data_IF_379723766478
#
_entry.id   IF_379723766478
#
_cell.length_a   1.000
_cell.length_b   1.000
_cell.length_c   1.000
_cell.angle_alpha   90.00
_cell.angle_beta   90.00
_cell.angle_gamma   90.00
#
_symmetry.space_group_name_H-M   'P 1'
#
loop_
_entity.id
_entity.type
_entity.pdbx_description
1 polymer ?
#
# COMPACT_ATOMS: atom_id res chain seq x y z
N UNK A 1 -22.24 -9.04 28.45
CA UNK A 1 -21.85 -8.01 27.26
C UNK A 1 -21.85 -6.61 27.88
N UNK A 2 -21.64 -6.71 29.01
CA UNK A 2 -21.97 -4.87 29.80
C UNK A 2 -20.47 -4.48 29.99
N UNK A 3 -19.48 -5.17 30.34
CA UNK A 3 -18.11 -5.41 31.09
C UNK A 3 -17.14 -4.96 29.96
N UNK A 4 -17.67 -5.08 28.49
CA UNK A 4 -16.83 -4.73 27.13
C UNK A 4 -17.11 -2.91 27.44
N UNK A 5 -18.11 -2.61 27.23
CA UNK A 5 -18.78 -1.29 27.27
C UNK A 5 -18.20 -0.16 27.96
N UNK A 6 -18.42 -0.66 29.15
CA UNK A 6 -17.79 -0.14 29.95
C UNK A 6 -15.58 0.41 30.00
N UNK A 7 -14.81 -0.81 29.40
CA UNK A 7 -13.72 -0.69 29.17
C UNK A 7 -13.51 0.43 28.20
N UNK A 8 -13.91 0.25 27.00
CA UNK A 8 -14.53 1.19 25.58
C UNK A 8 -14.50 2.62 25.85
N UNK A 9 -15.44 2.72 26.47
CA UNK A 9 -15.55 4.14 27.14
C UNK A 9 -14.90 4.98 28.33
N UNK A 10 -14.21 3.84 28.85
CA UNK A 10 -12.64 4.58 29.67
C UNK A 10 -11.76 4.70 28.64
N UNK A 11 -11.42 3.88 28.07
CA UNK A 11 -10.45 3.75 26.96
C UNK A 11 -10.47 5.35 26.06
N UNK A 12 -11.57 5.45 25.69
CA UNK A 12 -12.53 7.06 25.04
C UNK A 12 -12.12 7.99 25.80
N UNK A 13 -12.70 7.90 26.54
CA UNK A 13 -11.92 9.18 27.86
C UNK A 13 -11.00 9.86 28.23
N UNK A 14 -9.73 8.42 28.00
CA UNK A 14 -8.49 8.66 28.01
C UNK A 14 -7.74 9.16 26.39
N UNK A 15 -8.48 8.74 25.58
CA UNK A 15 -7.42 8.85 24.18
C UNK A 15 -8.41 9.89 23.63
N UNK A 16 -9.62 10.96 23.54
CA UNK A 16 -10.04 11.99 23.32
C UNK A 16 -9.01 12.98 23.36
N UNK A 17 -8.49 13.42 24.71
CA UNK A 17 -7.87 14.33 25.06
C UNK A 17 -6.51 14.87 24.42
N UNK A 18 -6.18 13.53 24.17
CA UNK A 18 -4.85 12.83 23.51
C UNK A 18 -4.53 12.89 22.21
N UNK A 19 -5.43 12.62 21.36
CA UNK A 19 -5.95 12.70 20.80
C UNK A 19 -6.17 14.58 19.70
N UNK A 20 -7.01 15.19 20.33
CA UNK A 20 -6.47 16.53 20.10
C UNK A 20 -5.93 17.04 20.41
N UNK A 21 -5.33 16.75 21.86
CA UNK A 21 -3.66 17.57 21.40
C UNK A 21 -2.28 16.75 20.19
N UNK A 22 -2.60 15.85 19.85
CA UNK A 22 -2.08 15.41 18.54
C UNK A 22 -2.33 15.92 17.20
N UNK A 23 -3.36 17.17 17.54
CA UNK A 23 -4.46 17.61 16.07
C UNK A 23 -5.18 16.42 15.70
N UNK A 24 -6.07 15.95 16.45
CA UNK A 24 -7.17 14.81 15.49
C UNK A 24 -8.22 14.78 16.22
N UNK A 25 -9.54 15.16 15.85
CA UNK A 25 -10.42 15.72 15.78
C UNK A 25 -11.40 14.91 16.56
N UNK A 26 -10.76 13.14 15.97
CA UNK A 26 -12.04 12.00 16.20
C UNK A 26 -11.03 10.66 16.21
N UNK A 27 -11.41 9.71 16.64
CA UNK A 27 -10.72 8.17 16.74
C UNK A 27 -10.25 7.99 14.94
N UNK A 28 -11.88 8.01 14.72
CA UNK A 28 -11.91 8.19 12.96
C UNK A 28 -10.77 8.80 12.24
N UNK A 29 -10.76 10.05 12.97
CA UNK A 29 -9.73 10.85 11.84
C UNK A 29 -8.43 9.99 12.05
N UNK A 30 -7.84 9.95 13.15
CA UNK A 30 -6.52 9.02 13.56
C UNK A 30 -6.40 7.68 12.54
N UNK A 31 -7.53 7.00 12.47
CA UNK A 31 -7.64 5.78 11.88
C UNK A 31 -7.84 6.04 10.03
N UNK A 32 -8.39 7.10 9.78
CA UNK A 32 -8.35 7.25 8.52
C UNK A 32 -7.14 7.63 7.94
N UNK A 33 -6.25 8.46 8.39
CA UNK A 33 -4.65 9.29 8.29
C UNK A 33 -3.63 7.73 8.74
N UNK A 34 -4.33 7.31 9.60
CA UNK A 34 -2.67 5.91 9.82
C UNK A 34 -3.20 4.77 8.55
N UNK A 35 -4.02 4.45 8.12
CA UNK A 35 -4.56 3.80 6.69
C UNK A 35 -3.87 4.44 5.51
N UNK A 36 -4.37 5.73 5.63
CA UNK A 36 -3.53 6.79 4.55
C UNK A 36 -1.91 6.56 4.56
N UNK A 37 -1.11 6.60 5.69
CA UNK A 37 -0.01 6.48 5.41
C UNK A 37 0.52 5.16 5.28
N UNK A 38 -0.07 4.25 5.67
CA UNK A 38 -0.10 2.77 5.52
C UNK A 38 -0.18 2.07 3.91
N UNK A 39 -0.68 2.94 3.16
CA UNK A 39 -1.05 2.54 1.93
C UNK A 39 -0.36 3.09 0.99
N UNK A 40 0.24 4.78 1.49
CA UNK A 40 1.13 5.50 0.98
C UNK A 40 2.62 4.94 1.04
N UNK A 41 3.04 4.31 2.23
CA UNK A 41 4.32 3.41 2.17
C UNK A 41 4.44 2.49 1.02
N UNK A 42 3.19 1.74 1.43
CA UNK A 42 3.12 0.35 0.08
C UNK A 42 3.27 0.65 -1.13
N UNK A 43 2.80 2.13 -1.62
CA UNK A 43 2.63 2.38 -2.95
C UNK A 43 4.39 3.22 -3.16
N UNK A 44 4.95 3.56 -2.49
CA UNK A 44 6.42 4.34 -2.52
C UNK A 44 6.79 2.75 -2.99
N UNK A 45 6.58 1.94 -1.78
CA UNK A 45 7.55 0.44 -2.18
C UNK A 45 7.30 0.25 -3.62
N UNK A 46 6.27 -0.29 -4.06
CA UNK A 46 5.78 -0.74 -5.09
C UNK A 46 6.63 0.22 -6.36
N UNK A 47 6.39 0.94 -6.51
CA UNK A 47 6.95 1.85 -7.33
C UNK A 47 8.06 1.91 -7.43
N UNK A 48 9.05 2.17 -6.20
CA UNK A 48 10.59 1.45 -6.36
C UNK A 48 10.70 0.38 -6.92
N UNK A 49 10.40 -0.66 -6.60
CA UNK A 49 10.26 -2.23 -7.21
C UNK A 49 9.92 -2.07 -9.13
N UNK A 50 8.78 -1.31 -8.89
CA UNK A 50 8.84 -0.91 -10.93
C UNK A 50 10.03 -0.27 -11.48
N UNK A 51 10.40 0.86 -10.66
CA UNK A 51 11.63 1.76 -11.71
C UNK A 51 13.07 0.64 -11.39
N UNK A 52 12.99 -0.51 -10.32
CA UNK A 52 13.74 -0.90 -9.67
C UNK A 52 14.18 -1.73 -10.94
N UNK A 53 13.06 -2.75 -11.51
CA UNK A 53 12.94 -3.67 -12.63
C UNK A 53 13.19 -2.73 -14.19
N UNK A 54 12.90 -1.65 -14.20
CA UNK A 54 13.13 -1.11 -15.42
C UNK A 54 14.23 -0.06 -15.67
N UNK A 55 15.23 -0.18 -14.35
CA UNK A 55 16.65 0.04 -14.11
C UNK A 55 17.38 -1.35 -14.69
N UNK A 56 17.14 -2.35 -14.28
CA UNK A 56 17.34 -3.34 -14.48
C UNK A 56 17.43 -3.47 -15.85
N UNK A 57 16.38 -3.45 -16.62
CA UNK A 57 16.18 -4.13 -17.77
C UNK A 57 16.78 -2.97 -18.89
N UNK A 58 17.01 -1.78 -18.88
CA UNK A 58 16.75 -0.67 -19.29
C UNK A 58 15.50 -0.24 -20.58
N UNK A 59 14.46 -1.01 -20.30
CA UNK A 59 13.31 -1.45 -21.06
C UNK A 59 12.01 -1.32 -20.26
N UNK A 60 10.64 -0.74 -20.78
CA UNK A 60 9.58 -0.40 -20.01
C UNK A 60 8.78 -2.23 -20.01
N UNK A 61 8.05 -2.58 -18.63
CA UNK A 61 7.40 -3.49 -18.33
C UNK A 61 7.14 -4.48 -19.99
N UNK A 62 6.55 -4.09 -20.57
CA UNK A 62 5.58 -4.41 -21.77
C UNK A 62 6.17 -5.05 -22.50
N UNK A 63 7.87 -3.96 -23.21
CA UNK A 63 9.10 -4.32 -23.69
C UNK A 63 9.65 -5.95 -23.15
N UNK A 64 9.71 -5.76 -21.86
CA UNK A 64 10.41 -6.56 -20.95
C UNK A 64 9.72 -8.34 -21.28
N UNK A 65 7.97 -8.07 -21.03
CA UNK A 65 7.27 -8.92 -20.69
C UNK A 65 7.14 -9.63 -22.30
N UNK A 66 7.13 -9.00 -23.60
CA UNK A 66 7.10 -9.36 -24.60
C UNK A 66 8.41 -10.32 -25.09
N UNK A 67 9.35 -9.78 -24.57
CA UNK A 67 10.85 -10.43 -24.89
C UNK A 67 10.90 -11.80 -24.15
N UNK A 68 10.62 -11.61 -22.96
CA UNK A 68 10.50 -13.13 -22.31
C UNK A 68 9.51 -13.84 -23.01
N UNK A 69 8.12 -13.81 -23.77
CA UNK A 69 7.56 -14.52 -24.32
C UNK A 69 8.25 -14.76 -25.53
N UNK A 70 9.17 -14.08 -26.43
CA UNK A 70 9.34 -14.81 -27.61
C UNK A 70 11.11 -15.12 -27.44
N UNK A 71 11.49 -15.03 -26.51
CA UNK A 71 12.86 -15.15 -26.52
C UNK A 71 13.05 -16.84 -26.18
N UNK A 72 14.27 -17.20 -25.83
CA UNK A 72 14.69 -18.19 -24.86
C UNK A 72 14.49 -18.22 -23.53
N UNK A 73 14.08 -19.38 -23.12
CA UNK A 73 13.33 -19.44 -21.41
C UNK A 73 14.37 -19.47 -20.84
N UNK A 74 14.48 -17.90 -19.93
CA UNK A 74 15.98 -17.80 -18.48
C UNK A 74 15.05 -17.70 -17.32
N UNK A 75 15.55 -18.69 -16.67
CA UNK A 75 14.45 -18.46 -15.21
C UNK A 75 14.23 -17.63 -14.65
N UNK A 76 15.75 -16.56 -14.40
CA UNK A 76 15.98 -15.59 -13.86
C UNK A 76 14.52 -14.27 -14.72
N UNK A 77 14.58 -13.92 -15.74
CA UNK A 77 13.60 -13.04 -16.70
C UNK A 77 12.36 -13.79 -16.25
N UNK A 78 12.20 -14.92 -16.23
CA UNK A 78 10.48 -15.42 -15.88
C UNK A 78 10.31 -15.16 -14.23
N UNK A 79 11.50 -15.12 -13.19
CA UNK A 79 10.97 -14.68 -11.79
C UNK A 79 10.99 -13.61 -12.22
N UNK A 80 11.62 -12.44 -12.57
CA UNK A 80 12.34 -11.36 -12.33
C UNK A 80 10.83 -10.74 -13.50
N UNK A 81 9.87 -11.29 -14.42
CA UNK A 81 8.87 -10.85 -14.99
C UNK A 81 7.58 -10.71 -14.08
N UNK A 82 7.48 -12.03 -13.50
CA UNK A 82 6.34 -12.50 -12.29
C UNK A 82 6.70 -11.54 -11.12
N UNK A 83 7.65 -11.91 -10.46
CA UNK A 83 7.93 -9.80 -9.36
C UNK A 83 7.83 -8.66 -9.77
N UNK A 84 7.64 -8.14 -10.78
CA UNK A 84 7.76 -6.93 -11.52
C UNK A 84 5.98 -6.64 -11.75
N UNK A 85 5.40 -7.82 -12.47
CA UNK A 85 4.39 -8.13 -13.00
C UNK A 85 3.19 -7.87 -11.36
N UNK A 86 3.70 -8.66 -10.46
CA UNK A 86 3.04 -8.35 -9.09
C UNK A 86 3.34 -7.17 -8.47
N UNK A 87 4.45 -6.24 -8.70
CA UNK A 87 4.80 -5.18 -8.29
C UNK A 87 3.61 -4.42 -8.63
N UNK A 88 2.99 -4.46 -9.92
CA UNK A 88 2.38 -3.20 -10.90
C UNK A 88 1.25 -3.59 -10.74
N UNK A 89 0.47 -4.99 -10.41
CA UNK A 89 -0.81 -5.19 -9.83
C UNK A 89 -1.24 -4.56 -8.44
N UNK A 90 -0.07 -4.85 -7.24
CA UNK A 90 -0.42 -4.76 -5.98
C UNK A 90 -0.30 -3.23 -6.27
N UNK A 91 0.58 -2.41 -6.73
CA UNK A 91 1.20 -0.90 -6.99
C UNK A 91 -0.94 -0.40 -7.62
N UNK A 92 -1.42 -0.71 -8.50
CA UNK A 92 -3.05 -0.24 -8.94
C UNK A 92 -3.66 -0.66 -8.09
N UNK A 93 -3.71 -2.21 -6.99
CA UNK A 93 -4.69 -2.06 -5.92
C UNK A 93 -4.35 -1.14 -4.83
N UNK A 94 -3.72 -0.59 -4.51
CA UNK A 94 -3.37 0.11 -3.44
C UNK A 94 -3.61 1.29 -4.14
N UNK A 95 -3.62 1.77 -4.72
CA UNK A 95 -4.08 3.33 -5.49
C UNK A 95 -5.69 3.12 -5.33
N UNK A 96 -6.09 2.01 -5.74
CA UNK A 96 -7.69 1.93 -5.33
C UNK A 96 -7.50 2.17 -3.75
N UNK A 97 -7.43 1.47 -3.34
CA UNK A 97 -7.93 1.51 -1.75
C UNK A 97 -7.36 2.65 -1.30
N UNK A 98 -6.45 3.48 -1.67
CA UNK A 98 -6.34 5.06 -1.15
C UNK A 98 -7.22 5.64 -1.56
N UNK A 99 -7.96 5.70 -2.58
CA UNK A 99 -9.22 6.29 -3.57
C UNK A 99 -9.89 6.24 -2.51
N UNK A 100 -10.08 5.11 -2.49
CA UNK A 100 -11.25 4.82 -1.22
C UNK A 100 -11.95 5.39 0.13
N UNK A 101 -10.48 5.37 0.79
CA UNK A 101 -10.50 6.15 2.09
C UNK A 101 -10.31 7.35 2.14
N UNK A 102 -9.61 8.11 0.91
CA UNK A 102 -9.70 9.59 0.49
C UNK A 102 -11.14 10.03 0.73
N UNK A 103 -12.36 8.77 -0.05
CA UNK A 103 -13.49 9.59 -0.64
C UNK A 103 -14.39 9.14 0.22
N UNK A 104 -14.40 7.83 1.62
CA UNK A 104 -14.87 7.94 3.04
C UNK A 104 -14.81 8.98 3.84
#
# INVERSE_FOLDING_TARGET
MEQHNDREERFLRIAAPILNELGFSSPRELIKEQLRLMIEARISRYEAEDRSFAAKYGKSFDTFASDCARGPELFEHEDDLNDWRFSREALFHYRARLSEIENA
#
